data_IF_081810176014
#
_entry.id   IF_081810176014
#
_cell.length_a   1.000
_cell.length_b   1.000
_cell.length_c   1.000
_cell.angle_alpha   90.00
_cell.angle_beta   90.00
_cell.angle_gamma   90.00
#
_symmetry.space_group_name_H-M   'P 1'
#
loop_
_entity.id
_entity.type
_entity.pdbx_description
1 polymer ?
#
# COMPACT_ATOMS: atom_id res chain seq x y z
N UNK A 1 -71.98 5.35 -15.62
CA UNK A 1 -71.18 6.19 -15.63
C UNK A 1 -70.50 6.29 -14.22
N UNK A 2 -69.94 5.57 -13.67
CA UNK A 2 -69.37 5.56 -11.95
C UNK A 2 -68.04 4.60 -12.44
N UNK A 3 -68.08 3.03 -13.03
CA UNK A 3 -66.82 2.31 -13.01
C UNK A 3 -65.75 2.84 -13.89
N UNK A 4 -65.91 3.82 -14.93
CA UNK A 4 -64.25 4.58 -15.10
C UNK A 4 -63.46 5.37 -14.34
N UNK A 5 -64.29 5.87 -13.32
CA UNK A 5 -63.49 6.91 -12.63
C UNK A 5 -62.20 6.04 -11.49
N UNK A 6 -62.51 5.65 -11.25
CA UNK A 6 -62.02 3.77 -10.49
C UNK A 6 -60.55 3.68 -11.29
N UNK A 7 -61.10 3.53 -12.59
CA UNK A 7 -59.73 2.72 -13.61
C UNK A 7 -58.34 3.72 -13.48
N UNK A 8 -58.90 5.09 -13.81
CA UNK A 8 -57.46 6.06 -13.66
C UNK A 8 -56.91 6.16 -12.34
N UNK A 9 -57.54 6.05 -10.86
CA UNK A 9 -56.95 5.90 -9.92
C UNK A 9 -55.88 4.83 -9.59
N UNK A 10 -55.94 3.51 -10.56
CA UNK A 10 -55.74 2.58 -10.30
C UNK A 10 -54.16 2.68 -11.04
N UNK A 11 -54.02 3.24 -12.00
CA UNK A 11 -53.33 3.43 -13.31
C UNK A 11 -52.00 4.51 -12.63
N UNK A 12 -52.49 4.86 -11.74
CA UNK A 12 -51.89 6.33 -10.94
C UNK A 12 -50.73 5.96 -10.07
N UNK A 13 -50.61 4.66 -9.56
CA UNK A 13 -49.88 4.01 -8.44
C UNK A 13 -48.93 3.01 -9.09
N UNK A 14 -49.48 2.44 -10.40
CA UNK A 14 -48.41 1.45 -10.65
C UNK A 14 -46.90 1.83 -11.32
N UNK A 15 -46.70 3.02 -11.46
CA UNK A 15 -44.91 4.14 -12.31
C UNK A 15 -44.60 4.23 -11.52
N UNK A 16 -44.69 3.87 -9.95
CA UNK A 16 -43.26 4.43 -9.22
C UNK A 16 -42.16 2.96 -9.10
N UNK A 17 -42.19 2.14 -9.08
CA UNK A 17 -41.54 0.60 -9.18
C UNK A 17 -40.57 0.58 -10.20
N UNK A 18 -39.75 1.35 -10.59
CA UNK A 18 -38.66 0.73 -11.40
C UNK A 18 -37.33 2.02 -11.56
N UNK A 19 -37.04 2.86 -11.28
CA UNK A 19 -35.84 3.38 -10.93
C UNK A 19 -34.87 4.09 -9.92
N UNK A 20 -34.69 1.94 -9.40
CA UNK A 20 -33.68 1.65 -8.49
C UNK A 20 -32.95 1.06 -8.45
N UNK A 21 -32.13 0.53 -10.02
CA UNK A 21 -30.95 0.28 -10.05
C UNK A 21 -30.17 1.44 -9.19
N UNK A 22 -29.70 0.75 -8.02
CA UNK A 22 -28.85 1.19 -6.97
C UNK A 22 -27.50 1.66 -8.14
N UNK A 23 -27.11 2.84 -8.15
CA UNK A 23 -25.86 3.08 -8.56
C UNK A 23 -25.26 2.75 -7.43
N UNK A 24 -24.05 1.50 -7.55
CA UNK A 24 -23.34 0.52 -6.56
C UNK A 24 -22.56 2.17 -6.12
N UNK A 25 -22.62 2.73 -5.17
CA UNK A 25 -21.49 3.05 -4.64
C UNK A 25 -20.25 1.99 -4.83
N UNK A 26 -19.27 2.80 -5.79
CA UNK A 26 -17.94 2.28 -6.34
C UNK A 26 -17.09 3.21 -4.57
N UNK A 27 -17.73 2.32 -3.47
CA UNK A 27 -17.21 2.78 -1.91
C UNK A 27 -15.67 3.15 -2.72
N UNK A 28 -14.64 3.98 -2.88
CA UNK A 28 -13.24 4.18 -3.12
C UNK A 28 -12.55 4.24 -1.74
N UNK A 29 -12.48 2.23 -1.79
CA UNK A 29 -11.53 1.83 -1.09
C UNK A 29 -9.88 2.23 -1.48
N UNK A 30 -9.00 2.39 -0.54
CA UNK A 30 -7.97 2.83 -0.67
C UNK A 30 -6.73 0.94 -1.14
N UNK A 31 -6.49 1.38 -2.20
CA UNK A 31 -6.20 0.05 -2.68
C UNK A 31 -4.96 -0.48 -2.02
N UNK A 32 -4.06 0.25 -1.16
CA UNK A 32 -2.84 -0.08 -0.45
C UNK A 32 -3.20 0.83 0.75
N UNK A 33 -2.41 0.77 2.32
CA UNK A 33 -2.16 1.27 2.65
C UNK A 33 -0.98 0.81 3.85
N UNK A 34 -0.32 1.20 5.02
CA UNK A 34 0.21 0.59 6.14
C UNK A 34 -0.26 0.58 7.35
N UNK A 35 -0.18 -0.42 7.91
CA UNK A 35 -0.69 -0.34 9.25
C UNK A 35 0.48 0.71 9.91
N UNK A 36 0.12 0.60 11.70
CA UNK A 36 1.07 0.69 12.66
C UNK A 36 2.42 0.37 12.74
N UNK A 37 3.08 1.08 13.52
CA UNK A 37 4.83 -0.06 13.59
C UNK A 37 4.82 -0.73 14.88
N UNK A 38 4.94 -1.97 14.67
CA UNK A 38 4.90 -2.83 15.81
C UNK A 38 6.19 -3.63 15.90
N UNK A 39 6.61 -3.61 17.26
CA UNK A 39 8.76 -3.70 17.76
C UNK A 39 8.56 -4.94 17.66
N UNK A 40 10.08 -5.66 17.31
CA UNK A 40 9.65 -7.24 17.30
C UNK A 40 11.46 -7.31 18.48
N UNK A 41 10.79 -7.50 19.85
CA UNK A 41 12.24 -7.45 20.39
C UNK A 41 13.29 -8.67 20.53
N UNK A 42 13.51 -9.19 20.13
CA UNK A 42 14.00 -10.82 20.08
C UNK A 42 15.05 -10.36 19.55
N UNK A 43 14.85 -10.02 17.81
CA UNK A 43 15.73 -9.23 16.64
C UNK A 43 15.85 -8.11 16.60
N UNK A 44 15.85 -7.32 17.75
CA UNK A 44 15.56 -5.72 17.60
C UNK A 44 15.81 -5.19 16.15
N UNK A 45 14.14 -5.58 15.54
CA UNK A 45 13.79 -4.44 14.56
C UNK A 45 12.14 -4.06 14.42
N UNK A 46 11.28 -3.35 13.90
CA UNK A 46 10.36 -2.80 13.62
C UNK A 46 9.51 -3.36 12.37
N UNK A 47 8.61 -3.89 12.52
CA UNK A 47 7.79 -3.97 11.15
C UNK A 47 6.73 -3.63 11.40
N UNK A 48 5.72 -3.30 9.80
CA UNK A 48 4.25 -2.97 10.01
C UNK A 48 4.03 -3.76 8.95
N UNK A 49 2.33 -3.78 8.66
CA UNK A 49 1.53 -4.75 7.87
C UNK A 49 1.80 -3.45 6.41
N UNK A 50 2.21 -3.89 5.19
CA UNK A 50 1.86 -3.31 4.14
C UNK A 50 0.47 -3.77 3.22
N UNK A 51 -0.98 -3.45 3.66
CA UNK A 51 -2.00 -3.77 3.05
C UNK A 51 -1.99 -3.67 1.63
N UNK A 52 -2.30 -4.77 0.65
CA UNK A 52 -2.90 -3.72 -1.16
C UNK A 52 -3.91 -5.07 -1.36
N UNK A 53 -4.56 -4.85 -2.71
CA UNK A 53 -5.63 -5.37 -3.21
C UNK A 53 -4.76 -5.63 -4.66
N UNK A 54 -4.46 -7.10 -5.02
CA UNK A 54 -4.22 -7.33 -6.27
C UNK A 54 -4.86 -6.96 -7.59
N UNK A 55 -6.51 -7.05 -7.24
CA UNK A 55 -7.23 -6.47 -8.06
C UNK A 55 -8.42 -5.60 -7.57
N UNK A 56 -8.35 -4.61 -8.00
CA UNK A 56 -9.81 -3.59 -8.26
C UNK A 56 -10.99 -4.20 -7.11
N UNK A 57 -11.01 -5.31 -8.10
CA UNK A 57 -12.61 -6.04 -7.26
C UNK A 57 -11.89 -6.83 -6.06
N UNK A 58 -11.24 -7.12 -5.59
CA UNK A 58 -10.65 -8.24 -4.71
C UNK A 58 -11.47 -7.95 -2.94
N UNK A 59 -12.05 -8.25 -2.64
CA UNK A 59 -13.10 -8.23 -1.44
C UNK A 59 -12.59 -7.54 -0.25
N UNK A 60 -11.27 -8.23 -0.11
CA UNK A 60 -10.12 -8.53 0.96
C UNK A 60 -8.84 -7.30 0.95
N UNK A 61 -8.03 -7.94 1.82
CA UNK A 61 -6.80 -7.79 1.29
C UNK A 61 -5.91 -8.57 1.85
N UNK A 62 -4.62 -8.69 0.64
CA UNK A 62 -3.78 -9.28 1.25
C UNK A 62 -2.75 -8.31 2.20
N UNK A 63 -1.77 -8.72 2.66
CA UNK A 63 -0.46 -7.99 3.45
C UNK A 63 0.76 -8.19 2.71
N UNK A 64 1.52 -7.71 3.24
CA UNK A 64 3.10 -8.28 3.09
C UNK A 64 3.85 -7.17 4.48
N UNK A 65 5.36 -7.93 4.51
CA UNK A 65 5.93 -7.33 5.90
C UNK A 65 6.44 -6.04 5.08
N UNK A 66 6.60 -4.28 5.96
CA UNK A 66 7.97 -3.65 5.90
C UNK A 66 8.41 -3.74 7.29
N UNK A 67 9.57 -3.95 6.98
CA UNK A 67 10.87 -4.03 7.80
C UNK A 67 11.74 -2.63 8.12
N UNK A 68 12.09 -2.51 9.28
CA UNK A 68 13.15 -1.44 9.22
C UNK A 68 13.89 -1.65 10.29
N UNK A 69 15.44 -2.13 10.12
CA UNK A 69 16.38 -2.66 11.15
C UNK A 69 17.10 -1.36 11.68
N UNK A 70 16.99 -1.19 12.94
CA UNK A 70 17.71 -0.14 13.74
C UNK A 70 19.22 -0.49 13.74
N UNK A 71 19.43 -1.31 13.55
CA UNK A 71 21.09 -1.78 13.18
C UNK A 71 21.66 -1.16 11.63
N UNK A 72 20.95 -1.20 10.91
CA UNK A 72 21.02 -0.58 9.45
C UNK A 72 20.02 0.19 9.15
N UNK A 73 20.25 1.30 9.55
CA UNK A 73 18.95 2.63 9.38
C UNK A 73 18.54 3.30 8.16
N UNK A 74 19.62 2.62 7.17
CA UNK A 74 19.69 3.00 5.66
C UNK A 74 18.16 3.24 5.53
N UNK A 75 17.11 2.00 5.38
CA UNK A 75 16.35 1.53 4.19
C UNK A 75 14.77 0.63 5.42
N UNK A 76 13.86 1.15 4.72
CA UNK A 76 12.87 0.03 5.08
C UNK A 76 13.28 -1.22 3.45
N UNK A 77 12.42 -2.79 4.24
CA UNK A 77 12.80 -3.42 3.31
C UNK A 77 11.51 -3.99 3.15
N UNK A 78 10.69 -4.55 2.52
CA UNK A 78 9.99 -5.27 2.18
C UNK A 78 9.91 -6.58 1.98
N UNK A 79 9.09 -7.77 2.96
CA UNK A 79 9.20 -9.01 2.57
C UNK A 79 8.34 -9.67 2.51
N UNK A 80 7.41 -10.51 1.40
CA UNK A 80 6.87 -11.07 1.34
C UNK A 80 6.70 -12.38 1.63
N UNK A 81 5.42 -12.46 2.77
CA UNK A 81 5.30 -13.73 3.75
C UNK A 81 5.21 -14.99 2.91
N UNK A 82 4.00 -14.48 2.17
CA UNK A 82 3.73 -15.91 1.02
C UNK A 82 4.99 -16.57 0.43
N UNK A 83 5.55 -15.59 -0.08
CA UNK A 83 6.66 -16.39 -1.11
C UNK A 83 8.29 -16.35 -0.29
N UNK A 84 8.43 -16.40 1.43
CA UNK A 84 9.13 -16.09 2.58
C UNK A 84 10.36 -15.55 1.99
N UNK A 85 10.50 -14.20 1.43
CA UNK A 85 11.55 -14.25 0.42
C UNK A 85 11.40 -12.31 0.56
N UNK A 86 12.72 -11.36 0.46
CA UNK A 86 12.88 -10.11 0.34
C UNK A 86 12.62 -9.99 -1.47
N UNK A 87 11.68 -8.73 -1.33
CA UNK A 87 11.78 -8.44 -2.74
C UNK A 87 11.95 -6.83 -3.39
N UNK A 88 12.15 -5.63 -2.01
CA UNK A 88 12.38 -4.64 -2.46
C UNK A 88 12.91 -3.69 -0.75
N UNK A 89 13.51 -2.61 -1.76
CA UNK A 89 13.62 -1.98 -0.65
C UNK A 89 13.98 -0.10 -0.88
N UNK A 90 13.48 0.28 -0.06
CA UNK A 90 13.28 1.80 -0.05
C UNK A 90 14.27 2.64 1.25
N UNK A 91 15.23 4.13 0.43
CA UNK A 91 16.27 4.60 1.91
C UNK A 91 14.68 5.18 3.16
N UNK A 92 15.35 5.53 4.17
CA UNK A 92 14.84 5.90 4.62
C UNK A 92 14.18 7.37 4.74
N UNK A 93 15.37 8.09 4.61
CA UNK A 93 15.18 9.63 4.24
C UNK A 93 15.42 9.88 2.71
N UNK A 94 14.27 10.07 2.04
CA UNK A 94 14.42 9.88 0.70
C UNK A 94 13.28 11.52 -0.01
N UNK A 95 13.75 12.31 0.93
CA UNK A 95 13.54 13.77 0.42
C UNK A 95 12.15 14.32 -0.34
N UNK A 96 11.16 13.78 0.73
CA UNK A 96 10.09 13.88 -0.06
C UNK A 96 8.98 13.07 -0.62
N UNK A 97 9.57 12.15 -1.87
CA UNK A 97 9.53 11.60 -2.52
C UNK A 97 9.99 9.95 -2.49
N UNK A 98 9.12 9.20 -2.37
CA UNK A 98 9.79 7.67 -1.75
C UNK A 98 10.77 7.16 -2.88
N UNK A 99 11.85 6.56 -2.41
CA UNK A 99 13.02 5.62 -3.75
C UNK A 99 12.74 4.75 -3.77
N UNK A 100 12.06 3.73 -4.66
CA UNK A 100 11.80 2.76 -4.18
C UNK A 100 13.20 1.59 -5.42
N UNK A 101 13.57 0.88 -4.87
CA UNK A 101 14.36 -0.18 -5.38
C UNK A 101 13.77 -1.90 -4.96
N UNK A 102 13.66 -2.62 -6.01
CA UNK A 102 12.92 -3.40 -6.34
C UNK A 102 14.15 -4.54 -7.10
N UNK A 103 14.21 -5.84 -6.37
CA UNK A 103 15.19 -6.98 -6.75
C UNK A 103 13.98 -7.73 -7.66
N UNK A 104 14.89 -7.92 -8.79
CA UNK A 104 14.47 -8.54 -10.03
C UNK A 104 13.91 -10.39 -9.05
N UNK A 105 13.00 -11.15 -9.76
CA UNK A 105 12.51 -12.41 -8.96
C UNK A 105 13.69 -13.53 -8.59
N UNK A 106 14.94 -13.06 -9.59
CA UNK A 106 16.09 -14.27 -9.41
C UNK A 106 16.66 -13.85 -8.88
N UNK A 107 16.60 -12.47 -7.52
CA UNK A 107 17.42 -11.68 -6.85
C UNK A 107 16.84 -11.98 -5.80
N UNK A 108 15.54 -12.50 -5.84
CA UNK A 108 14.99 -12.76 -4.27
C UNK A 108 14.84 -13.50 -3.59
N UNK A 109 15.58 -13.16 -1.94
CA UNK A 109 15.97 -14.59 -1.21
C UNK A 109 14.83 -14.02 0.30
N UNK A 110 14.95 -15.23 0.87
CA UNK A 110 14.75 -15.21 2.17
C UNK A 110 15.14 -14.66 2.91
N UNK A 111 16.74 -13.99 2.89
CA UNK A 111 17.74 -13.45 4.08
C UNK A 111 18.56 -12.38 3.07
N UNK A 112 18.40 -11.21 4.02
CA UNK A 112 18.86 -9.77 3.36
C UNK A 112 20.25 -9.63 3.64
N UNK A 113 21.05 -10.79 4.45
CA UNK A 113 22.13 -11.04 4.20
C UNK A 113 22.82 -11.82 2.61
N UNK A 114 22.15 -12.64 2.31
CA UNK A 114 22.15 -13.15 1.43
C UNK A 114 22.12 -12.29 -0.09
N UNK A 115 21.08 -10.91 -0.34
CA UNK A 115 21.01 -10.47 -1.57
C UNK A 115 22.41 -9.47 -1.57
N UNK A 116 23.12 -9.28 -2.63
CA UNK A 116 24.13 -8.58 -2.79
C UNK A 116 23.64 -6.79 -3.10
N UNK A 117 24.15 -6.20 -2.51
CA UNK A 117 23.92 -4.71 -2.49
C UNK A 117 23.72 -4.50 -4.22
N UNK A 118 24.56 -4.97 -5.34
CA UNK A 118 24.20 -4.26 -6.15
C UNK A 118 23.36 -4.88 -7.11
N UNK A 119 22.31 -5.88 -6.35
CA UNK A 119 21.12 -6.46 -6.97
C UNK A 119 20.11 -5.55 -6.51
N UNK A 120 20.04 -4.55 -5.29
CA UNK A 120 18.95 -3.37 -5.90
C UNK A 120 19.29 -2.57 -6.52
N UNK A 121 18.58 -2.20 -7.47
CA UNK A 121 18.63 -1.72 -8.66
C UNK A 121 18.70 -0.19 -7.87
N UNK A 122 19.36 0.99 -8.34
CA UNK A 122 19.10 2.29 -8.04
C UNK A 122 17.77 3.15 -8.16
N UNK A 123 17.30 3.91 -7.06
CA UNK A 123 16.36 4.10 -7.55
C UNK A 123 15.99 5.06 -8.43
N UNK A 124 15.06 5.28 -10.09
CA UNK A 124 14.96 6.40 -10.65
C UNK A 124 14.55 7.38 -9.93
N UNK A 125 13.15 7.24 -8.88
CA UNK A 125 12.23 8.65 -8.43
C UNK A 125 11.63 8.69 -9.44
N UNK A 126 10.93 8.49 -10.67
CA UNK A 126 9.91 7.94 -11.25
C UNK A 126 9.38 6.81 -11.31
N UNK A 127 9.56 5.98 -10.83
CA UNK A 127 8.90 4.39 -11.05
C UNK A 127 8.40 4.11 -9.55
N UNK A 128 7.14 4.51 -10.35
CA UNK A 128 6.15 3.52 -8.91
C UNK A 128 5.86 2.33 -8.90
N UNK A 129 6.12 1.53 -7.45
CA UNK A 129 6.45 0.40 -7.66
C UNK A 129 4.84 -0.45 -8.15
N UNK A 130 5.10 -1.60 -8.71
CA UNK A 130 3.85 -2.56 -9.06
C UNK A 130 2.93 -2.55 -7.55
N UNK A 131 2.05 -2.63 -7.65
CA UNK A 131 1.38 -3.62 -6.35
C UNK A 131 1.74 -5.20 -6.57
N UNK A 132 2.17 -5.72 -5.06
CA UNK A 132 2.66 -7.03 -5.42
C UNK A 132 1.12 -7.68 -6.02
N UNK A 133 1.54 -8.84 -7.41
CA UNK A 133 0.88 -9.42 -8.11
C UNK A 133 -0.56 -8.51 -8.64
N UNK A 134 0.06 -7.42 -8.36
CA UNK A 134 -1.56 -6.63 -9.34
C UNK A 134 -0.59 -6.41 -10.64
N UNK A 135 -1.65 -6.99 -12.13
CA UNK A 135 -1.10 -6.69 -13.57
C UNK A 135 -0.98 -5.45 -13.71
N UNK A 136 -0.16 -4.81 -14.77
CA UNK A 136 0.15 -3.48 -15.08
C UNK A 136 -1.06 -2.60 -15.37
N UNK A 137 -1.90 -3.23 -16.53
CA UNK A 137 -3.12 -2.60 -16.47
C UNK A 137 -4.07 -2.66 -14.92
N UNK A 138 -3.74 -2.97 -14.25
CA UNK A 138 -4.67 -2.84 -13.14
C UNK A 138 -3.99 -1.93 -11.83
N UNK A 139 -2.56 -1.29 -11.90
CA UNK A 139 -1.98 -0.41 -11.10
C UNK A 139 -2.62 0.56 -10.91
N UNK A 140 -2.85 1.07 -9.51
CA UNK A 140 -3.33 2.39 -9.24
C UNK A 140 -2.54 3.80 -9.93
N UNK A 141 -2.86 4.65 -10.46
CA UNK A 141 -2.37 6.19 -10.51
C UNK A 141 -1.49 6.31 -9.66
N UNK A 142 -0.02 6.00 -9.11
CA UNK A 142 1.31 6.93 -8.71
C UNK A 142 1.23 7.10 -7.42
N UNK A 143 0.42 7.15 -6.28
CA UNK A 143 0.73 7.42 -5.01
C UNK A 143 0.59 6.43 -3.79
N UNK A 144 1.63 5.62 -3.38
CA UNK A 144 1.87 4.84 -2.79
C UNK A 144 1.86 5.77 -1.32
N UNK A 145 1.30 4.69 0.00
CA UNK A 145 1.34 5.86 1.15
C UNK A 145 2.42 5.93 1.64
N UNK A 146 2.44 6.96 2.11
CA UNK A 146 3.57 7.61 3.01
C UNK A 146 3.91 6.65 3.68
N UNK A 147 5.79 6.95 3.72
CA UNK A 147 6.26 5.86 4.98
C UNK A 147 7.15 7.17 6.32
N UNK A 148 6.15 7.15 7.24
CA UNK A 148 6.79 7.56 8.78
C UNK A 148 8.11 6.60 9.40
N UNK A 149 8.84 6.73 10.17
CA UNK A 149 9.51 6.43 11.06
C UNK A 149 8.87 5.25 12.27
N UNK A 150 9.42 4.28 12.58
CA UNK A 150 8.74 3.52 13.87
C UNK A 150 9.01 4.67 14.94
N UNK A 151 7.81 4.35 15.94
CA UNK A 151 7.90 5.48 17.57
C UNK A 151 9.35 5.74 17.86
N UNK A 152 9.77 6.60 18.41
CA UNK A 152 11.33 6.61 19.18
C UNK A 152 12.20 7.01 18.42
N UNK A 153 12.26 6.77 16.96
CA UNK A 153 13.49 7.18 16.48
C UNK A 153 13.24 8.36 15.86
N UNK A 154 14.97 9.23 15.86
CA UNK A 154 14.90 10.49 15.22
C UNK A 154 14.64 10.63 14.12
N UNK A 155 14.11 11.34 13.58
CA UNK A 155 13.95 11.80 12.51
C UNK A 155 15.58 11.76 11.35
N UNK A 156 15.68 10.80 10.69
CA UNK A 156 16.85 10.43 9.92
C UNK A 156 16.62 11.96 8.81
N UNK A 157 17.46 13.41 9.13
CA UNK A 157 17.08 14.03 8.28
C UNK A 157 17.61 15.78 9.04
N UNK A 158 18.24 15.64 10.65
CA UNK A 158 18.85 16.82 10.44
C UNK A 158 20.25 16.31 10.98
N UNK A 159 21.28 16.25 9.93
CA UNK A 159 22.78 16.61 10.64
C UNK A 159 23.04 17.49 10.81
N UNK A 160 23.69 17.88 11.82
CA UNK A 160 23.78 19.24 12.75
C UNK A 160 23.92 20.16 12.06
N UNK A 161 22.80 21.21 12.67
CA UNK A 161 22.87 22.64 12.97
C UNK A 161 23.40 22.68 14.17
N UNK A 162 24.71 23.08 14.23
CA UNK A 162 24.73 23.35 15.78
C UNK A 162 24.10 24.75 16.24
N UNK A 163 23.69 24.04 17.15
CA UNK A 163 23.19 25.28 18.53
C UNK A 163 23.89 26.10 18.65
N UNK A 164 24.10 27.58 18.28
CA UNK A 164 24.64 28.29 18.31
C UNK A 164 24.41 28.98 19.78
N UNK A 165 25.05 28.98 20.59
CA UNK A 165 25.27 29.71 22.44
C UNK A 165 24.25 30.92 22.51
#
# INVERSE_FOLDING_TARGET
MRFVKYLCLAAALAMVGWLGMGAQASTYSYRQYYSGWHHYPKHNYYYRYYYYKPTPNYYGYKYNYTIYYPSRPKYYYWYNQYAGKYYGRCPVDYGGKPLYSWLKPEDQGPELSAIPENKFPVPDGKTTPPIPETRPENEPNGELPRMDLPPGEPPTGVAGLPIGE
#
